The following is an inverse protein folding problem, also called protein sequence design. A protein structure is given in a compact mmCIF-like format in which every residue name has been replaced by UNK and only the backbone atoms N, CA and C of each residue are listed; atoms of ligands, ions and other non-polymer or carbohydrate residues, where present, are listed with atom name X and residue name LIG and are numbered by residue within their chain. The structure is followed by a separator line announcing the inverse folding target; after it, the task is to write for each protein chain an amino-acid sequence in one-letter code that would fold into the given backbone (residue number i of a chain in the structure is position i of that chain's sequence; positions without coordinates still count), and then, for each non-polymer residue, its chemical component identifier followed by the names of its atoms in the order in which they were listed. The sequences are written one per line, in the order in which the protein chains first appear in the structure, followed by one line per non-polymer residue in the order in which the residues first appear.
data_IF_844062730012
#
_entry.id   IF_844062730012
#
_cell.length_a   1.000
_cell.length_b   1.000
_cell.length_c   1.000
_cell.angle_alpha   90.00
_cell.angle_beta   90.00
_cell.angle_gamma   90.00
#
_symmetry.space_group_name_H-M   'P 1'
#
loop_
_entity.id
_entity.type
_entity.pdbx_description
1 polymer ?
#
# COMPACT_ATOMS: atom_id res chain seq x y z
N UNK A 1 -48.35 -77.51 -18.35
CA UNK A 1 -48.00 -75.52 -17.74
C UNK A 1 -46.87 -75.41 -17.26
N UNK A 2 -46.13 -74.98 -18.00
CA UNK A 2 -44.70 -74.48 -16.85
C UNK A 2 -44.73 -72.82 -17.07
N UNK A 3 -45.00 -72.22 -16.06
CA UNK A 3 -44.69 -70.49 -16.02
C UNK A 3 -43.07 -70.52 -16.03
N UNK A 4 -42.83 -69.46 -16.95
CA UNK A 4 -41.73 -68.60 -17.06
C UNK A 4 -41.29 -67.93 -16.36
N UNK A 5 -40.50 -67.70 -15.41
CA UNK A 5 -40.30 -66.34 -14.65
C UNK A 5 -39.26 -65.51 -15.45
N UNK A 6 -39.10 -64.27 -15.98
CA UNK A 6 -38.57 -63.70 -16.81
C UNK A 6 -38.03 -62.77 -15.35
N UNK A 7 -36.77 -62.68 -15.66
CA UNK A 7 -35.94 -62.31 -14.40
C UNK A 7 -34.81 -60.89 -14.92
N UNK A 8 -35.47 -59.52 -15.20
CA UNK A 8 -35.12 -58.32 -15.58
C UNK A 8 -34.06 -58.23 -14.92
N UNK A 9 -32.65 -58.36 -15.39
CA UNK A 9 -31.77 -57.85 -14.43
C UNK A 9 -31.73 -56.34 -15.27
N UNK A 10 -31.85 -55.31 -13.62
CA UNK A 10 -31.71 -53.75 -14.15
C UNK A 10 -30.11 -53.37 -13.97
N UNK A 11 -29.34 -52.99 -15.06
CA UNK A 11 -27.85 -52.34 -15.08
C UNK A 11 -28.27 -50.90 -14.68
N UNK A 12 -28.05 -50.91 -13.61
CA UNK A 12 -27.70 -49.55 -13.01
C UNK A 12 -25.92 -49.21 -13.24
N UNK A 13 -26.53 -48.69 -14.66
CA UNK A 13 -25.03 -47.56 -15.04
C UNK A 13 -24.80 -46.15 -14.08
N UNK A 14 -24.04 -46.11 -12.97
CA UNK A 14 -24.10 -45.08 -12.39
C UNK A 14 -22.91 -44.42 -13.29
N UNK A 15 -23.12 -43.39 -13.98
CA UNK A 15 -22.53 -42.63 -14.53
C UNK A 15 -21.73 -41.83 -13.29
N UNK A 16 -20.47 -42.33 -12.92
CA UNK A 16 -19.97 -40.86 -12.06
C UNK A 16 -19.37 -40.21 -13.13
N UNK A 17 -20.39 -38.84 -13.19
CA UNK A 17 -20.06 -37.57 -13.55
C UNK A 17 -18.78 -36.89 -13.01
N UNK A 18 -17.53 -37.05 -12.80
CA UNK A 18 -16.22 -36.56 -12.48
C UNK A 18 -16.60 -34.99 -12.93
N UNK A 19 -16.86 -34.14 -12.20
CA UNK A 19 -16.86 -32.85 -12.20
C UNK A 19 -15.12 -32.72 -11.86
N UNK A 20 -14.79 -32.39 -12.97
CA UNK A 20 -13.48 -32.18 -13.33
C UNK A 20 -13.70 -30.46 -12.39
N UNK A 21 -13.12 -30.40 -11.35
CA UNK A 21 -12.84 -29.35 -10.34
C UNK A 21 -12.12 -28.57 -11.47
N UNK A 22 -12.45 -27.41 -12.14
CA UNK A 22 -11.30 -26.15 -12.78
C UNK A 22 -11.01 -25.99 -11.24
N UNK A 23 -9.87 -26.28 -11.16
CA UNK A 23 -8.70 -25.58 -9.92
C UNK A 23 -8.56 -23.94 -10.65
N UNK A 24 -9.35 -23.48 -9.85
CA UNK A 24 -9.61 -21.97 -10.62
C UNK A 24 -8.22 -20.83 -10.24
N UNK A 25 -7.43 -20.92 -11.35
CA UNK A 25 -6.08 -20.27 -11.28
C UNK A 25 -6.66 -19.12 -10.46
N UNK A 26 -5.23 -19.23 -9.44
CA UNK A 26 -4.62 -18.26 -8.51
C UNK A 26 -3.55 -17.78 -9.25
N UNK A 27 -3.02 -18.03 -9.86
CA UNK A 27 -1.98 -16.98 -10.80
C UNK A 27 -2.23 -15.75 -11.54
N UNK A 28 -2.15 -14.87 -11.15
CA UNK A 28 -2.31 -13.58 -12.29
C UNK A 28 -1.27 -12.99 -12.59
N UNK A 29 -1.39 -13.14 -13.81
CA UNK A 29 -0.24 -12.66 -14.78
C UNK A 29 -0.02 -11.04 -14.98
N UNK A 30 0.69 -10.16 -14.63
CA UNK A 30 0.38 -8.82 -15.36
C UNK A 30 1.64 -8.49 -16.01
N UNK A 31 0.83 -8.29 -17.89
CA UNK A 31 2.18 -7.68 -18.33
C UNK A 31 2.53 -6.00 -17.73
N UNK A 32 3.45 -5.68 -18.33
CA UNK A 32 4.50 -3.94 -17.62
C UNK A 32 5.09 -3.84 -19.20
N UNK A 33 4.86 -2.53 -19.75
CA UNK A 33 6.00 -1.90 -20.33
C UNK A 33 7.10 -1.70 -20.30
N UNK A 34 7.47 -1.60 -18.96
CA UNK A 34 9.19 -1.29 -18.57
C UNK A 34 9.06 -2.38 -16.90
N UNK A 35 10.28 -2.99 -17.26
CA UNK A 35 11.03 -3.37 -16.15
C UNK A 35 11.36 -2.56 -15.24
N UNK A 36 11.30 -2.52 -13.63
CA UNK A 36 11.56 -0.98 -12.77
C UNK A 36 12.85 -1.64 -12.77
N UNK A 37 13.66 -0.92 -12.01
CA UNK A 37 15.20 -0.79 -11.91
C UNK A 37 15.34 -1.32 -10.91
N UNK A 38 15.03 -1.66 -9.68
CA UNK A 38 14.26 -1.67 -8.62
C UNK A 38 13.50 -1.92 -7.95
N UNK A 39 13.00 -1.65 -6.70
CA UNK A 39 11.83 -1.98 -6.13
C UNK A 39 11.21 -0.87 -4.69
N UNK A 40 12.35 0.45 -5.01
CA UNK A 40 12.05 1.24 -3.72
C UNK A 40 11.71 2.33 -4.80
N UNK A 41 10.30 2.69 -4.22
CA UNK A 41 10.06 4.47 -4.66
C UNK A 41 10.42 5.48 -4.19
N UNK A 42 11.33 5.18 -3.31
CA UNK A 42 11.41 6.96 -2.44
C UNK A 42 13.00 6.99 -3.38
N UNK A 43 13.60 6.32 -3.68
CA UNK A 43 14.70 6.80 -4.17
C UNK A 43 15.04 6.46 -5.80
N UNK A 44 14.17 6.32 -6.76
CA UNK A 44 14.19 6.66 -8.29
C UNK A 44 12.76 7.24 -8.73
N UNK A 45 12.89 8.00 -10.10
CA UNK A 45 12.03 8.46 -10.93
C UNK A 45 11.24 7.55 -11.94
N UNK A 46 11.69 6.22 -11.85
CA UNK A 46 11.22 5.27 -12.36
C UNK A 46 9.61 4.91 -12.54
N UNK A 47 8.90 5.84 -12.84
CA UNK A 47 7.18 5.27 -12.92
C UNK A 47 6.73 3.48 -13.29
N UNK A 48 7.99 3.04 -13.26
CA UNK A 48 7.42 1.57 -13.82
C UNK A 48 8.02 0.99 -12.22
N UNK A 49 8.50 1.86 -11.38
CA UNK A 49 8.34 1.13 -10.06
C UNK A 49 7.09 1.48 -9.42
N UNK A 50 6.57 2.60 -9.26
CA UNK A 50 5.04 2.48 -8.67
C UNK A 50 4.17 1.52 -8.99
N UNK A 51 3.93 1.70 -10.30
CA UNK A 51 3.02 0.93 -11.32
C UNK A 51 3.32 -0.49 -10.56
N UNK A 52 4.28 -1.13 -9.81
CA UNK A 52 4.13 -2.29 -9.15
C UNK A 52 4.37 -1.87 -7.90
N UNK A 53 4.52 -1.06 -7.23
CA UNK A 53 4.96 -1.32 -5.88
C UNK A 53 3.74 -0.29 -4.69
N UNK A 54 3.28 0.40 -5.82
CA UNK A 54 2.61 1.64 -4.97
C UNK A 54 0.97 0.51 -4.61
N UNK A 55 0.28 1.00 -3.63
CA UNK A 55 -0.64 0.36 -3.15
C UNK A 55 -0.64 -1.07 -3.28
N UNK A 56 0.01 -2.16 -3.83
CA UNK A 56 0.66 -3.35 -3.40
C UNK A 56 1.63 -3.74 -2.64
N UNK A 57 2.61 -3.19 -2.67
CA UNK A 57 3.46 -3.66 -1.89
C UNK A 57 3.46 -2.55 -0.39
N UNK A 58 3.66 -1.31 -0.82
CA UNK A 58 4.12 0.09 -0.27
C UNK A 58 2.36 0.95 0.15
N UNK A 59 2.58 1.75 0.96
CA UNK A 59 1.47 2.60 1.05
C UNK A 59 1.99 3.94 1.79
N UNK A 60 1.26 5.11 1.40
CA UNK A 60 1.37 5.92 2.04
C UNK A 60 0.65 6.37 3.56
N UNK A 61 0.58 7.32 4.10
CA UNK A 61 -0.52 8.11 4.83
C UNK A 61 -2.30 8.17 4.47
N UNK A 62 -2.20 8.86 3.03
CA UNK A 62 -2.89 9.09 2.60
C UNK A 62 -2.74 8.13 1.00
N UNK A 63 -3.72 7.58 0.84
CA UNK A 63 -4.06 7.59 -1.08
C UNK A 63 -5.07 8.03 -1.80
N UNK A 64 -4.77 8.55 -3.43
CA UNK A 64 -5.76 8.76 -4.00
C UNK A 64 -6.71 7.71 -4.61
N UNK A 65 -7.92 8.17 -4.61
CA UNK A 65 -9.03 7.38 -4.44
C UNK A 65 -9.03 7.49 -6.33
N UNK A 66 -9.96 6.86 -7.06
CA UNK A 66 -10.13 6.25 -8.45
C UNK A 66 -10.88 7.70 -9.37
N UNK A 67 -11.70 9.04 -8.25
CA UNK A 67 -11.83 9.79 -8.78
C UNK A 67 -10.73 11.27 -8.90
N UNK A 68 -9.68 10.95 -7.85
CA UNK A 68 -8.61 11.76 -6.95
C UNK A 68 -8.44 12.44 -6.16
N UNK A 69 -9.92 11.88 -4.97
CA UNK A 69 -10.55 11.90 -3.95
C UNK A 69 -9.12 11.39 -2.74
N UNK A 70 -9.06 12.58 -1.90
CA UNK A 70 -8.05 11.91 -0.94
C UNK A 70 -8.60 10.83 -0.10
N UNK A 71 -8.41 9.73 0.20
CA UNK A 71 -8.81 8.55 0.92
C UNK A 71 -7.75 8.30 2.35
N UNK A 72 -8.27 7.80 3.22
CA UNK A 72 -7.24 7.23 4.56
C UNK A 72 -6.78 6.18 4.39
N UNK A 73 -5.61 5.80 4.58
CA UNK A 73 -4.25 4.59 4.33
C UNK A 73 -4.04 4.23 5.46
N UNK A 74 -2.67 4.47 6.01
CA UNK A 74 -1.70 4.18 7.20
C UNK A 74 -2.20 5.11 7.94
N UNK A 75 -3.06 6.32 7.44
CA UNK A 75 -3.31 7.60 8.68
C UNK A 75 -5.24 6.75 8.52
N UNK A 76 -6.01 6.31 9.78
CA UNK A 76 -7.58 6.04 9.50
C UNK A 76 -8.20 7.67 9.55
N UNK A 77 -7.58 8.92 10.10
CA UNK A 77 -8.01 10.17 9.84
C UNK A 77 -6.82 11.12 10.41
N UNK A 78 -7.29 12.47 9.63
CA UNK A 78 -6.49 13.34 10.35
C UNK A 78 -7.19 14.97 10.41
N UNK A 79 -7.14 16.08 11.28
CA UNK A 79 -7.01 17.04 11.74
C UNK A 79 -6.26 18.00 10.68
N UNK A 80 -6.88 19.53 10.52
CA UNK A 80 -6.07 20.27 9.94
C UNK A 80 -6.23 21.52 10.86
N UNK A 81 -5.54 22.57 11.24
CA UNK A 81 -5.35 23.74 12.15
C UNK A 81 -6.16 24.84 11.09
N UNK A 82 -7.00 25.67 12.03
CA UNK A 82 -7.19 26.98 10.95
C UNK A 82 -6.90 27.31 9.72
N UNK A 83 -5.62 27.67 10.06
CA UNK A 83 -4.39 28.10 9.34
C UNK A 83 -3.97 27.50 8.23
N UNK A 84 -4.18 26.01 7.82
CA UNK A 84 -3.91 25.24 7.20
C UNK A 84 -2.76 24.39 7.29
N UNK A 85 -1.95 24.77 8.51
CA UNK A 85 -0.23 24.57 8.78
C UNK A 85 -0.09 23.65 9.09
N UNK A 86 -1.74 22.39 10.03
CA UNK A 86 -0.91 21.69 10.88
C UNK A 86 -1.92 20.43 10.62
N UNK A 87 -1.00 19.69 10.23
CA UNK A 87 -1.59 18.06 10.58
C UNK A 87 -1.50 17.58 10.84
N UNK A 88 -2.76 16.82 12.42
CA UNK A 88 -2.29 15.58 13.16
C UNK A 88 -2.98 14.32 12.98
N UNK A 89 -2.21 13.40 12.24
CA UNK A 89 -2.51 12.11 11.89
C UNK A 89 -2.88 11.42 12.50
N UNK A 90 -3.66 10.28 12.94
CA UNK A 90 -3.97 9.11 13.18
C UNK A 90 -3.48 7.90 13.10
N UNK A 91 -2.97 7.24 13.17
CA UNK A 91 -2.50 6.13 12.62
C UNK A 91 -3.43 5.05 12.82
N UNK A 92 -3.41 3.89 11.89
CA UNK A 92 -3.84 2.39 12.19
C UNK A 92 -3.11 1.73 12.91
N UNK A 93 -3.84 0.85 14.29
CA UNK A 93 -2.82 0.11 14.99
C UNK A 93 -2.60 -1.23 14.67
N UNK A 94 -1.31 -2.01 15.08
CA UNK A 94 -1.44 -3.64 14.38
C UNK A 94 -1.12 -3.82 12.81
N UNK A 95 -0.95 -2.62 12.69
CA UNK A 95 0.06 -2.47 11.32
C UNK A 95 1.23 -3.03 11.24
N UNK A 96 1.74 -3.88 10.30
CA UNK A 96 2.52 -4.44 10.54
C UNK A 96 3.72 -4.27 9.07
N UNK A 97 5.26 -3.91 8.73
CA UNK A 97 5.89 -4.05 7.60
C UNK A 97 6.02 -5.68 7.72
N UNK A 98 7.06 -5.88 6.57
CA UNK A 98 6.84 -7.48 5.68
C UNK A 98 8.15 -7.76 6.66
N UNK A 99 8.56 -7.95 7.38
CA UNK A 99 10.16 -8.04 8.19
C UNK A 99 9.53 -8.79 9.72
N UNK A 100 7.99 -7.86 9.51
CA UNK A 100 7.09 -8.60 10.94
C UNK A 100 7.12 -7.33 12.25
N UNK A 101 8.39 -6.32 11.94
CA UNK A 101 8.21 -5.21 12.91
C UNK A 101 6.99 -4.66 12.83
N UNK A 102 6.29 -3.80 13.98
CA UNK A 102 5.35 -2.82 13.97
C UNK A 102 5.60 -1.56 13.73
N UNK A 103 4.41 -1.01 12.85
CA UNK A 103 4.56 0.30 12.54
C UNK A 103 3.85 1.30 13.30
N UNK A 104 4.46 2.23 13.33
CA UNK A 104 4.24 3.25 14.26
C UNK A 104 4.47 4.75 14.03
N UNK A 105 4.41 5.84 14.80
CA UNK A 105 4.78 7.19 14.28
C UNK A 105 6.26 7.53 14.00
N UNK A 106 6.78 6.97 14.68
CA UNK A 106 8.04 7.35 14.44
C UNK A 106 8.81 7.09 13.05
N UNK A 107 8.57 5.68 12.48
CA UNK A 107 8.39 5.19 10.92
C UNK A 107 7.91 6.42 10.01
N UNK A 108 6.89 7.22 10.22
CA UNK A 108 6.27 8.00 9.72
C UNK A 108 7.37 9.55 9.96
N UNK A 109 7.69 9.77 10.68
CA UNK A 109 8.88 10.44 11.48
C UNK A 109 10.17 10.33 10.54
N UNK A 110 10.68 9.32 10.59
CA UNK A 110 11.66 8.58 9.76
C UNK A 110 11.46 8.94 8.64
N UNK A 111 10.69 8.34 7.68
CA UNK A 111 10.29 9.01 5.97
C UNK A 111 10.11 10.01 5.79
N UNK A 112 9.72 10.72 6.47
CA UNK A 112 9.61 12.41 6.20
C UNK A 112 10.41 13.39 5.98
N UNK A 113 11.45 12.69 7.33
CA UNK A 113 12.29 13.81 7.68
C UNK A 113 13.81 12.70 6.69
N UNK A 114 13.65 12.19 6.11
CA UNK A 114 14.43 11.37 5.14
C UNK A 114 14.34 11.95 3.99
N UNK A 115 12.91 11.66 3.68
CA UNK A 115 12.36 12.30 2.01
C UNK A 115 12.49 13.51 1.65
N UNK A 116 12.73 14.33 2.84
CA UNK A 116 13.25 15.82 2.82
C UNK A 116 14.82 16.40 2.95
N UNK A 117 15.58 15.17 3.66
CA UNK A 117 16.66 15.61 3.78
C UNK A 117 17.48 16.17 2.15
N UNK A 118 18.78 16.90 2.76
CA UNK A 118 19.01 17.61 1.74
C UNK A 118 20.09 16.79 0.49
N UNK A 119 20.56 15.56 1.15
CA UNK A 119 21.19 14.78 0.34
C UNK A 119 20.08 13.44 0.29
N UNK A 120 18.83 13.83 0.01
CA UNK A 120 17.46 13.23 -0.47
C UNK A 120 17.86 12.21 -1.43
N UNK A 121 17.82 10.96 -1.83
CA UNK A 121 17.60 10.47 -3.09
C UNK A 121 16.25 10.33 -3.66
N UNK A 122 14.95 10.71 -3.07
CA UNK A 122 13.40 10.47 -3.13
C UNK A 122 13.25 11.58 -4.36
N UNK A 123 13.13 11.24 -5.35
CA UNK A 123 13.07 12.12 -7.04
C UNK A 123 11.91 12.65 -6.78
N UNK A 124 10.99 12.83 -6.18
CA UNK A 124 9.72 14.00 -5.90
C UNK A 124 10.12 14.59 -4.34
N UNK A 125 11.42 14.90 -3.85
CA UNK A 125 11.46 15.72 -2.80
C UNK A 125 10.93 16.73 -2.37
N UNK A 126 10.27 17.89 -3.61
CA UNK A 126 9.88 18.83 -3.89
C UNK A 126 8.38 18.83 -3.02
N UNK A 127 7.76 17.76 -3.00
CA UNK A 127 6.67 17.60 -1.99
C UNK A 127 6.59 17.66 -1.02
N UNK A 128 7.87 17.04 -0.29
CA UNK A 128 8.47 17.07 1.17
C UNK A 128 8.60 18.55 0.90
N UNK A 129 8.44 19.76 0.73
CA UNK A 129 9.45 21.05 0.88
C UNK A 129 9.19 21.82 1.43
N UNK A 130 7.53 21.77 1.96
CA UNK A 130 6.81 22.82 2.57
C UNK A 130 6.60 22.02 4.06
N UNK A 131 7.31 20.95 4.43
CA UNK A 131 7.28 20.25 5.92
C UNK A 131 8.29 21.61 7.02
N UNK A 132 7.73 21.72 7.73
CA UNK A 132 8.92 22.31 8.49
C UNK A 132 9.27 21.59 9.63
N UNK A 133 8.04 20.82 10.25
CA UNK A 133 8.74 19.65 11.30
C UNK A 133 7.81 18.87 11.18
N UNK A 134 8.11 17.23 11.72
CA UNK A 134 7.46 16.48 12.25
C UNK A 134 7.96 15.61 13.40
N UNK A 135 6.38 15.77 14.15
CA UNK A 135 6.52 15.28 15.22
C UNK A 135 5.82 13.91 15.51
N UNK A 136 6.53 12.88 16.34
CA UNK A 136 6.06 11.30 16.80
C UNK A 136 5.46 11.98 18.24
N UNK A 137 3.77 12.34 18.21
CA UNK A 137 3.64 12.65 19.85
C UNK A 137 3.02 11.46 20.44
N UNK A 138 2.45 10.34 19.93
CA UNK A 138 2.67 9.25 20.16
C UNK A 138 2.42 8.06 19.70
N UNK A 139 3.07 6.85 19.54
CA UNK A 139 3.03 5.85 18.81
C UNK A 139 1.96 5.68 17.80
N UNK A 140 0.91 6.15 17.48
CA UNK A 140 -0.66 6.20 16.74
C UNK A 140 -0.92 7.94 16.04
N UNK A 141 0.25 8.63 17.13
CA UNK A 141 -0.22 10.13 16.49
C UNK A 141 1.11 10.68 15.83
N UNK A 142 0.61 11.33 14.87
CA UNK A 142 1.92 12.17 13.88
C UNK A 142 1.11 13.69 14.17
N UNK A 143 2.10 14.63 14.06
CA UNK A 143 1.94 16.17 13.57
C UNK A 143 2.88 16.62 12.77
N UNK A 144 2.59 16.83 11.63
CA UNK A 144 3.33 17.55 10.32
C UNK A 144 2.89 19.03 10.63
N UNK A 145 3.85 20.20 10.59
CA UNK A 145 4.10 21.33 10.45
C UNK A 145 4.42 22.02 9.16
N UNK A 146 3.57 22.58 8.48
CA UNK A 146 4.10 23.56 7.11
C UNK A 146 4.54 24.65 7.39
N UNK A 147 5.38 24.87 6.39
CA UNK A 147 6.25 26.28 6.38
C UNK A 147 5.04 27.25 6.06
N UNK A 148 4.24 27.64 5.13
CA UNK A 148 3.26 27.84 4.41
C UNK A 148 1.79 26.75 4.10
N UNK A 149 1.11 27.13 4.15
CA UNK A 149 -0.40 26.08 3.83
C UNK A 149 -0.31 25.81 2.44
N UNK A 150 -0.36 24.37 2.34
CA UNK A 150 -0.55 23.91 1.09
C UNK A 150 -1.69 23.19 0.40
N UNK A 151 -2.48 23.18 0.01
CA UNK A 151 -3.96 22.67 -0.60
C UNK A 151 -3.27 21.23 -0.88
N UNK A 152 -2.30 21.21 -1.32
CA UNK A 152 -2.16 19.54 -2.13
C UNK A 152 -1.26 18.69 -1.23
N UNK A 153 -1.21 19.02 0.10
CA UNK A 153 -0.28 17.84 1.09
C UNK A 153 -0.89 17.08 1.28
N UNK A 154 -2.40 17.18 1.59
CA UNK A 154 -2.74 15.90 1.55
C UNK A 154 -2.73 14.87 0.54
N UNK A 155 -2.74 15.25 -0.78
CA UNK A 155 -2.99 14.80 -1.93
C UNK A 155 -1.84 14.04 -1.96
N UNK A 156 -0.31 14.96 -1.51
CA UNK A 156 1.09 14.18 -1.92
C UNK A 156 1.51 13.37 -0.68
N UNK A 157 0.51 13.10 0.26
CA UNK A 157 0.78 11.95 0.67
C UNK A 157 0.46 10.79 0.58
N UNK A 158 -0.62 10.43 -0.63
CA UNK A 158 -0.81 9.83 -1.29
C UNK A 158 -0.14 9.07 -2.49
N UNK A 159 1.00 10.00 -2.60
CA UNK A 159 1.94 9.54 -4.22
C UNK A 159 2.74 8.74 -3.73
N UNK A 160 3.27 7.72 -4.65
CA UNK A 160 3.98 6.48 -4.46
C UNK A 160 5.42 6.77 -4.09
N UNK A 161 5.88 8.21 -4.09
CA UNK A 161 7.08 8.56 -3.11
C UNK A 161 7.06 8.62 -2.10
N UNK A 162 5.83 8.48 -1.78
CA UNK A 162 5.85 9.60 -0.20
C UNK A 162 4.96 8.30 0.91
N UNK A 163 5.38 7.20 0.52
CA UNK A 163 5.28 5.49 1.37
C UNK A 163 6.07 5.74 2.22
N UNK A 164 5.46 5.07 2.84
CA UNK A 164 6.15 5.00 4.32
C UNK A 164 6.96 3.48 4.67
N UNK A 165 8.15 3.88 4.87
CA UNK A 165 9.21 2.41 5.17
C UNK A 165 10.16 2.54 6.07
N UNK A 166 10.35 1.15 6.73
CA UNK A 166 10.68 1.18 8.09
C UNK A 166 12.09 1.69 7.85
N UNK A 167 12.95 2.16 9.07
CA UNK A 167 14.42 2.62 8.99
C UNK A 167 15.55 1.24 8.84
N UNK A 168 14.98 0.43 9.17
CA UNK A 168 15.94 -0.76 8.96
C UNK A 168 15.55 -1.50 7.72
N UNK A 169 14.65 -1.34 7.09
CA UNK A 169 15.04 -1.55 5.32
C UNK A 169 15.39 -0.49 4.65
N UNK A 170 15.72 0.58 5.43
CA UNK A 170 16.01 2.18 4.49
C UNK A 170 17.75 2.12 4.65
N UNK A 171 18.52 1.86 5.57
CA UNK A 171 19.79 2.13 5.81
C UNK A 171 20.90 1.41 4.44
N UNK A 172 20.11 0.37 3.45
CA UNK A 172 20.91 -0.28 3.04
C UNK A 172 21.01 1.07 1.78
N UNK A 173 20.14 1.68 1.28
CA UNK A 173 19.58 2.57 0.25
C UNK A 173 19.91 4.28 0.37
N UNK A 174 21.22 4.59 0.90
CA UNK A 174 21.91 5.83 0.87
C UNK A 174 22.94 6.29 0.05
#
# INVERSE_FOLDING_TARGET
MKTIKSIIGGAALLLAAGTAALAARTDLVVGVVLEPPHLDPTASAAAAIDEIVYANLFQGLTRVGRNGEVEPSLAESWDVSEDGKVYTFKLHTGVKFHDGTDFDAEDVKFTLDRARAEDSTNAQKQLFAAIDTVEAVDPQTVKVTLKTPQGAFLYNMGWGDAVIVAPESADGNK
#
